data_IF_309406852289
#
_entry.id   IF_309406852289
#
_cell.length_a   1.000
_cell.length_b   1.000
_cell.length_c   1.000
_cell.angle_alpha   90.00
_cell.angle_beta   90.00
_cell.angle_gamma   90.00
#
_symmetry.space_group_name_H-M   'P 1'
#
loop_
_entity.id
_entity.type
_entity.pdbx_description
1 polymer ?
#
# COMPACT_ATOMS: atom_id res chain seq x y z
N UNK A 1 4.04 16.64 -2.48
CA UNK A 1 3.63 15.43 -2.20
C UNK A 1 2.09 15.34 -1.34
N UNK A 2 1.44 14.45 -1.93
CA UNK A 2 -0.05 14.17 -0.95
C UNK A 2 -0.06 12.96 -0.10
N UNK A 3 0.14 13.50 1.08
CA UNK A 3 0.41 12.11 1.82
C UNK A 3 -0.65 11.76 2.59
N UNK A 4 -1.38 10.97 2.04
CA UNK A 4 -2.96 10.56 2.31
C UNK A 4 -2.79 9.69 4.06
N UNK A 5 -3.46 10.13 4.25
CA UNK A 5 -2.78 9.43 6.30
C UNK A 5 -4.46 8.99 6.63
N UNK A 6 -4.11 7.37 6.98
CA UNK A 6 -4.96 7.14 8.05
C UNK A 6 -4.51 7.37 9.58
N UNK A 7 -5.26 7.38 10.72
CA UNK A 7 -4.99 7.76 11.92
C UNK A 7 -3.49 7.19 12.64
N UNK A 8 -3.00 8.17 13.09
CA UNK A 8 -1.27 7.44 13.57
C UNK A 8 -0.79 8.50 14.48
N UNK A 9 0.04 8.10 15.50
CA UNK A 9 0.87 9.09 16.70
C UNK A 9 2.46 9.80 15.55
N UNK A 10 2.65 9.60 14.48
CA UNK A 10 3.82 9.94 13.78
C UNK A 10 3.37 11.24 13.47
N UNK A 11 4.18 12.22 13.66
CA UNK A 11 3.83 13.54 13.07
C UNK A 11 4.93 13.89 12.18
N UNK A 12 4.50 14.30 11.04
CA UNK A 12 5.15 14.70 9.57
C UNK A 12 5.04 16.46 9.87
N UNK A 13 5.84 16.93 9.72
CA UNK A 13 5.55 18.64 8.94
C UNK A 13 7.19 18.27 8.18
N UNK A 14 6.28 18.95 6.70
CA UNK A 14 7.44 19.83 5.69
C UNK A 14 6.75 20.25 4.56
N UNK A 15 7.85 21.46 4.42
CA UNK A 15 6.64 21.96 3.00
C UNK A 15 6.24 21.76 2.12
N UNK A 16 6.93 20.70 1.65
CA UNK A 16 6.43 20.40 0.22
C UNK A 16 5.18 18.82 0.62
N UNK A 17 5.03 18.40 1.54
CA UNK A 17 3.79 17.38 1.92
C UNK A 17 2.73 18.15 2.14
N UNK A 18 1.60 17.96 2.03
CA UNK A 18 0.33 18.11 2.60
C UNK A 18 -0.08 16.79 2.81
N UNK A 19 -0.73 17.06 4.11
CA UNK A 19 -1.32 16.19 4.98
C UNK A 19 -2.74 15.83 4.53
N UNK A 20 -3.10 14.70 3.94
CA UNK A 20 -4.18 14.59 3.93
C UNK A 20 -5.09 13.69 4.85
N UNK A 21 -5.76 14.20 6.10
CA UNK A 21 -5.85 13.03 6.84
C UNK A 21 -7.12 11.97 6.73
N UNK A 22 -7.43 10.82 6.86
CA UNK A 22 -8.78 10.22 6.31
C UNK A 22 -8.54 9.08 7.25
N UNK A 23 -10.20 8.77 8.09
CA UNK A 23 -10.21 7.88 9.27
C UNK A 23 -10.96 6.50 8.39
N UNK A 24 -11.36 6.74 7.75
CA UNK A 24 -11.77 4.98 6.88
C UNK A 24 -11.75 4.70 5.59
N UNK A 25 -11.35 3.10 5.49
CA UNK A 25 -11.09 2.99 4.06
C UNK A 25 -11.90 3.82 2.78
N UNK A 26 -13.32 3.98 2.88
CA UNK A 26 -13.87 4.67 1.84
C UNK A 26 -13.32 6.06 1.71
N UNK A 27 -13.01 6.82 2.84
CA UNK A 27 -12.14 8.28 2.73
C UNK A 27 -10.96 7.89 1.92
N UNK A 28 -10.40 7.22 2.54
CA UNK A 28 -8.91 6.73 1.38
C UNK A 28 -8.70 6.42 0.33
N UNK A 29 -10.00 5.78 -0.03
CA UNK A 29 -10.41 5.69 -1.67
C UNK A 29 -10.88 6.59 -1.97
N UNK A 30 -11.55 7.53 -1.68
CA UNK A 30 -11.97 9.08 -2.29
C UNK A 30 -11.09 9.92 -2.48
N UNK A 31 -9.81 9.67 -1.42
CA UNK A 31 -9.32 11.10 -1.45
C UNK A 31 -8.13 10.63 -2.11
N UNK A 32 -7.50 9.36 -2.33
CA UNK A 32 -6.41 8.57 -3.47
C UNK A 32 -7.25 8.90 -4.90
N UNK A 33 -8.48 7.99 -5.52
CA UNK A 33 -8.90 8.38 -6.95
C UNK A 33 -9.09 9.68 -7.05
N UNK A 34 -9.50 10.90 -6.42
CA UNK A 34 -9.79 12.06 -7.15
C UNK A 34 -8.55 12.78 -7.22
N UNK A 35 -7.20 12.43 -5.95
CA UNK A 35 -5.90 12.89 -6.62
C UNK A 35 -5.30 12.62 -7.88
N UNK A 36 -5.62 11.31 -7.83
CA UNK A 36 -4.69 10.27 -8.58
C UNK A 36 -4.84 10.62 -10.26
N UNK A 37 -5.31 11.64 -10.39
CA UNK A 37 -6.12 11.95 -12.05
C UNK A 37 -4.68 12.96 -12.27
N UNK A 38 -4.00 13.71 -10.98
CA UNK A 38 -3.37 15.63 -11.44
C UNK A 38 -1.71 14.97 -10.34
N UNK A 39 -1.54 13.60 -10.40
CA UNK A 39 0.10 12.93 -10.06
C UNK A 39 0.51 11.47 -10.78
N UNK A 40 2.09 11.70 -10.76
CA UNK A 40 2.33 10.69 -11.90
C UNK A 40 2.77 9.71 -11.12
N UNK A 41 3.17 9.91 -9.62
CA UNK A 41 3.22 8.29 -8.77
C UNK A 41 2.10 8.19 -7.48
N UNK A 42 1.77 6.86 -7.84
CA UNK A 42 0.97 6.59 -6.30
C UNK A 42 1.76 5.57 -5.75
N UNK A 43 2.03 5.50 -4.25
CA UNK A 43 2.64 4.62 -3.74
C UNK A 43 1.87 3.97 -2.27
N UNK A 44 1.33 2.98 -2.58
CA UNK A 44 0.28 1.97 -1.91
C UNK A 44 0.64 1.70 -0.53
N UNK A 45 1.45 1.88 0.21
CA UNK A 45 1.91 1.28 1.51
C UNK A 45 0.78 1.48 2.92
N UNK A 46 -0.43 1.79 2.94
CA UNK A 46 -1.48 1.81 3.83
C UNK A 46 -2.12 0.35 3.75
N UNK A 47 -2.20 0.18 5.02
CA UNK A 47 -2.91 -1.46 5.08
C UNK A 47 -4.18 -1.60 5.26
N UNK A 48 -4.93 -1.49 4.58
CA UNK A 48 -6.33 -0.77 4.26
C UNK A 48 -7.34 -1.91 4.64
N UNK A 49 -8.40 -1.64 5.53
CA UNK A 49 -9.09 -3.23 5.76
C UNK A 49 -9.47 -3.58 4.24
N UNK A 50 -9.80 -4.90 4.40
CA UNK A 50 -10.83 -5.82 3.09
C UNK A 50 -11.95 -5.70 3.70
N UNK A 51 -12.85 -5.47 4.90
CA UNK A 51 -13.52 -5.40 4.68
C UNK A 51 -14.56 -4.44 6.20
N UNK A 52 -15.85 -3.91 6.12
CA UNK A 52 -16.11 -2.93 6.84
C UNK A 52 -17.18 -3.38 6.91
N UNK A 53 -17.92 -3.06 8.35
CA UNK A 53 -19.35 -2.93 8.72
C UNK A 53 -20.65 -2.63 7.76
N UNK A 54 -21.58 -3.59 7.40
CA UNK A 54 -22.85 -2.76 6.77
C UNK A 54 -23.48 -2.15 6.89
N UNK A 55 -23.44 -2.10 8.31
CA UNK A 55 -24.08 -0.98 8.89
C UNK A 55 -23.22 -0.28 10.51
N UNK A 56 -22.50 0.38 9.90
CA UNK A 56 -21.70 0.95 11.29
C UNK A 56 -22.89 1.85 12.47
N UNK A 57 -22.58 2.05 13.12
CA UNK A 57 -23.29 2.10 14.53
C UNK A 57 -22.40 3.36 15.43
N UNK A 58 -23.06 4.66 15.43
CA UNK A 58 -22.34 5.59 15.56
C UNK A 58 -21.77 6.23 17.39
N UNK A 59 -22.85 5.12 18.15
CA UNK A 59 -22.46 5.06 19.73
C UNK A 59 -21.83 3.73 19.58
N UNK A 60 -21.13 2.89 20.66
CA UNK A 60 -20.85 2.46 21.53
C UNK A 60 -21.69 0.96 21.58
N UNK A 61 -21.58 0.03 21.03
CA UNK A 61 -22.63 -0.92 21.64
C UNK A 61 -22.22 -1.75 22.68
N UNK A 62 -23.47 -1.16 23.24
CA UNK A 62 -23.23 -2.07 25.23
C UNK A 62 -23.19 -3.85 24.87
N UNK A 63 -22.61 -4.31 25.33
CA UNK A 63 -22.47 -5.55 26.11
C UNK A 63 -23.61 -6.36 26.00
N UNK A 64 -24.32 -7.28 25.01
CA UNK A 64 -24.99 -8.44 24.94
C UNK A 64 -25.00 -9.73 25.91
N UNK A 65 -25.79 -9.90 26.81
CA UNK A 65 -25.89 -10.72 27.42
C UNK A 65 -25.20 -12.52 26.61
N UNK A 66 -26.02 -12.58 25.37
CA UNK A 66 -26.03 -13.45 24.02
C UNK A 66 -25.18 -12.76 23.43
N UNK A 67 -24.63 -13.89 22.64
CA UNK A 67 -23.77 -13.11 21.24
C UNK A 67 -24.12 -12.31 20.54
N UNK A 68 -23.16 -11.68 19.52
CA UNK A 68 -23.25 -10.66 18.61
C UNK A 68 -22.96 -11.08 17.09
N UNK A 69 -23.82 -11.16 16.44
CA UNK A 69 -23.13 -11.21 14.97
C UNK A 69 -22.88 -9.88 14.01
N UNK A 70 -21.93 -9.21 13.41
CA UNK A 70 -21.59 -8.31 13.02
C UNK A 70 -21.72 -8.48 11.53
N UNK A 71 -22.19 -8.26 10.73
CA UNK A 71 -22.02 -8.35 9.17
C UNK A 71 -21.07 -7.95 8.37
N UNK A 72 -20.43 -8.22 7.78
CA UNK A 72 -19.48 -7.15 6.93
C UNK A 72 -19.67 -7.16 5.37
N UNK A 73 -18.68 -6.06 4.63
CA UNK A 73 -19.09 -5.93 3.50
C UNK A 73 -17.36 -5.95 2.93
N UNK A 74 -17.10 -6.44 1.43
CA UNK A 74 -16.10 -5.68 1.01
C UNK A 74 -15.87 -4.47 1.23
N UNK A 75 -14.81 -3.82 1.58
CA UNK A 75 -14.51 -2.25 1.19
C UNK A 75 -13.58 -2.03 -0.45
N UNK A 76 -13.42 -1.44 -1.20
CA UNK A 76 -13.26 -0.99 -2.48
C UNK A 76 -11.65 -1.06 -2.31
N UNK A 77 -11.27 -1.48 -3.25
CA UNK A 77 -9.92 -1.89 -3.38
C UNK A 77 -9.35 -0.61 -4.33
N UNK A 78 -8.62 0.28 -3.55
CA UNK A 78 -8.07 1.15 -3.90
C UNK A 78 -6.97 0.88 -4.86
N UNK A 79 -5.90 0.00 -4.94
CA UNK A 79 -4.65 -0.38 -5.79
C UNK A 79 -5.36 -0.78 -6.82
N UNK A 80 -6.65 -1.66 -7.08
CA UNK A 80 -7.01 -2.07 -8.18
C UNK A 80 -7.83 -1.14 -8.83
N UNK A 81 -8.33 -0.11 -8.70
CA UNK A 81 -8.89 1.14 -9.34
C UNK A 81 -8.32 2.18 -9.38
N UNK A 82 -6.76 2.65 -8.69
CA UNK A 82 -6.17 3.38 -9.85
C UNK A 82 -5.29 2.89 -10.83
N UNK A 83 -5.07 1.51 -10.61
CA UNK A 83 -4.45 0.48 -11.61
C UNK A 83 -5.45 0.05 -13.08
N UNK A 84 -6.26 0.25 -12.71
CA UNK A 84 -7.22 0.29 -14.18
C UNK A 84 -7.76 1.46 -14.88
N UNK A 85 -7.54 2.57 -13.98
CA UNK A 85 -7.55 4.16 -14.31
C UNK A 85 -6.52 4.79 -14.92
N UNK A 86 -5.06 4.53 -14.64
CA UNK A 86 -3.96 4.97 -14.54
C UNK A 86 -4.01 5.36 -16.26
N UNK A 87 -3.09 6.22 -16.50
CA UNK A 87 -2.45 6.50 -17.54
C UNK A 87 -1.38 5.90 -18.07
N UNK A 88 -0.93 5.93 -19.13
CA UNK A 88 0.33 4.79 -19.36
C UNK A 88 1.57 5.94 -18.90
N UNK A 89 1.73 6.63 -18.38
CA UNK A 89 2.93 7.60 -17.80
C UNK A 89 2.96 7.79 -16.75
N UNK A 90 1.61 6.70 -16.00
CA UNK A 90 1.36 7.31 -14.45
C UNK A 90 2.10 5.64 -13.76
N UNK A 91 3.08 5.58 -12.72
CA UNK A 91 3.61 4.93 -12.12
C UNK A 91 3.04 4.52 -10.52
N UNK A 92 2.23 3.14 -10.12
CA UNK A 92 1.17 2.76 -9.14
C UNK A 92 2.71 1.61 -8.79
N UNK A 93 2.83 2.15 -7.31
CA UNK A 93 3.79 0.80 -6.70
C UNK A 93 2.96 0.39 -5.77
N UNK A 94 2.51 -1.01 -5.59
CA UNK A 94 1.97 -1.60 -4.89
C UNK A 94 2.56 -2.46 -3.32
N UNK A 95 2.21 -2.77 -2.42
CA UNK A 95 2.62 -3.58 -1.35
C UNK A 95 2.11 -4.77 -0.81
N UNK A 96 2.89 -5.58 -0.74
CA UNK A 96 2.51 -6.91 -0.28
C UNK A 96 2.47 -7.43 0.85
N UNK A 97 1.81 -8.13 2.17
CA UNK A 97 2.22 -8.85 3.12
C UNK A 97 1.41 -10.10 3.14
N UNK A 98 2.82 -11.18 2.78
CA UNK A 98 2.10 -12.42 2.35
C UNK A 98 2.90 -13.63 3.29
N UNK A 99 2.01 -14.43 3.92
CA UNK A 99 2.89 -15.64 4.99
C UNK A 99 2.90 -16.81 4.25
N UNK A 100 2.59 -16.93 3.13
CA UNK A 100 2.39 -18.09 2.09
C UNK A 100 1.96 -18.36 0.70
N UNK A 101 2.75 -18.25 -0.02
CA UNK A 101 2.94 -18.61 -1.21
C UNK A 101 3.45 -17.21 -1.68
N UNK A 102 4.13 -15.93 -0.90
CA UNK A 102 4.27 -14.75 -0.93
C UNK A 102 4.79 -14.35 -2.90
N UNK A 103 5.35 -14.99 -2.94
CA UNK A 103 6.31 -14.57 -4.40
C UNK A 103 4.82 -14.75 -5.35
N UNK A 104 4.41 -15.70 -5.23
CA UNK A 104 3.16 -16.02 -6.42
C UNK A 104 1.86 -15.30 -6.33
N UNK A 105 1.93 -14.80 -4.98
CA UNK A 105 0.65 -13.84 -4.23
C UNK A 105 0.90 -12.47 -5.32
N UNK A 106 2.46 -11.92 -4.91
CA UNK A 106 2.89 -10.88 -5.04
C UNK A 106 2.57 -10.43 -6.57
N UNK A 107 3.27 -11.43 -7.22
CA UNK A 107 3.32 -11.36 -8.88
C UNK A 107 1.78 -11.66 -9.37
N UNK A 108 1.10 -12.61 -9.03
CA UNK A 108 -0.65 -12.41 -9.44
C UNK A 108 -1.54 -10.53 -8.83
N UNK A 109 -1.01 -10.08 -7.69
CA UNK A 109 -1.26 -8.83 -7.27
C UNK A 109 -0.89 -7.97 -8.50
N UNK A 110 0.60 -7.85 -8.37
CA UNK A 110 1.15 -6.78 -9.45
C UNK A 110 0.06 -7.07 -10.44
N UNK A 111 -0.03 -7.90 -11.25
CA UNK A 111 -0.75 -8.15 -12.89
C UNK A 111 -2.11 -8.04 -12.80
N UNK A 112 -2.69 -8.69 -11.70
CA UNK A 112 -3.89 -8.70 -11.93
C UNK A 112 -4.75 -6.94 -11.40
N UNK A 113 -3.92 -6.39 -10.83
CA UNK A 113 -4.16 -4.64 -10.06
C UNK A 113 -3.23 -3.79 -11.47
N UNK A 114 -2.90 -4.36 -12.08
CA UNK A 114 -2.43 -3.38 -13.33
C UNK A 114 -1.36 -2.89 -12.54
N UNK A 115 -0.12 -3.10 -11.07
CA UNK A 115 0.71 -2.04 -10.91
C UNK A 115 1.63 -1.86 -11.41
N UNK A 116 3.28 -1.40 -11.42
CA UNK A 116 4.55 -0.93 -12.14
C UNK A 116 5.37 -1.86 -11.14
N UNK A 117 5.27 -1.50 -9.66
CA UNK A 117 5.81 -2.72 -9.12
C UNK A 117 4.87 -2.67 -7.70
N UNK A 118 5.53 -3.95 -7.28
CA UNK A 118 5.13 -4.09 -5.58
C UNK A 118 6.09 -4.60 -5.00
N UNK A 119 5.80 -4.43 -4.01
CA UNK A 119 7.03 -4.43 -2.72
C UNK A 119 6.32 -5.51 -1.97
N UNK A 120 6.82 -6.77 -1.85
CA UNK A 120 6.92 -7.81 -0.62
C UNK A 120 7.67 -7.76 -0.20
N UNK A 121 6.85 -7.08 1.60
CA UNK A 121 7.53 -7.64 2.56
C UNK A 121 7.78 -8.60 2.97
N UNK A 122 9.07 -9.52 3.22
CA UNK A 122 9.59 -10.58 3.73
C UNK A 122 9.51 -10.56 5.39
N UNK A 123 8.14 -11.38 6.19
CA UNK A 123 7.70 -11.61 7.01
C UNK A 123 8.64 -12.46 8.15
N UNK A 124 9.28 -13.55 7.36
CA UNK A 124 10.05 -15.17 8.32
C UNK A 124 10.92 -14.70 8.21
N UNK A 125 12.00 -13.56 8.37
CA UNK A 125 12.90 -13.18 9.07
C UNK A 125 12.58 -12.45 10.55
N UNK A 126 13.59 -12.52 11.34
CA UNK A 126 13.54 -11.67 12.88
C UNK A 126 13.92 -10.60 12.35
N UNK A 127 13.11 -9.62 13.00
CA UNK A 127 13.56 -8.29 12.73
C UNK A 127 12.86 -7.42 11.39
N UNK A 128 12.33 -8.53 10.43
CA UNK A 128 11.41 -7.56 9.58
C UNK A 128 10.07 -7.65 9.65
N UNK A 129 9.19 -6.74 9.67
CA UNK A 129 7.70 -6.81 10.01
C UNK A 129 7.23 -5.41 10.60
N UNK A 130 6.25 -5.79 10.98
CA UNK A 130 5.06 -4.43 12.01
C UNK A 130 6.06 -4.94 13.10
N UNK A 131 5.89 -3.24 13.47
CA UNK A 131 6.55 -2.51 15.07
C UNK A 131 7.80 -2.57 15.08
N UNK A 132 8.69 -2.61 14.03
CA UNK A 132 10.53 -2.85 13.71
C UNK A 132 10.59 -1.93 12.96
N UNK A 133 11.68 -1.34 13.25
CA UNK A 133 12.50 -0.04 12.60
C UNK A 133 13.05 -0.48 11.30
N UNK A 134 13.30 -2.28 11.20
CA UNK A 134 13.84 -3.16 9.79
C UNK A 134 12.98 -3.61 9.22
N UNK A 135 13.00 -3.87 7.93
CA UNK A 135 12.84 -4.30 7.31
C UNK A 135 13.46 -5.25 6.06
N UNK A 136 12.96 -6.24 5.61
CA UNK A 136 12.88 -6.83 4.11
C UNK A 136 12.15 -7.41 3.47
N UNK A 137 12.79 -6.61 1.90
CA UNK A 137 11.67 -6.36 0.92
C UNK A 137 12.10 -7.36 -0.60
N UNK A 138 11.72 -7.91 -0.99
CA UNK A 138 11.32 -8.08 -2.69
C UNK A 138 10.64 -6.91 -3.67
N UNK A 139 11.73 -6.40 -4.31
CA UNK A 139 10.72 -5.55 -5.30
C UNK A 139 10.48 -6.41 -7.19
N UNK A 140 9.04 -6.73 -6.92
CA UNK A 140 8.76 -7.45 -8.50
C UNK A 140 8.19 -6.18 -9.11
N UNK A 141 8.54 -6.44 -10.39
CA UNK A 141 7.85 -4.89 -11.62
C UNK A 141 7.34 -5.93 -13.01
N UNK A 142 6.79 -5.21 -13.53
CA UNK A 142 6.35 -5.65 -15.22
C UNK A 142 7.54 -6.47 -16.03
N UNK A 143 7.63 -7.20 -16.72
CA UNK A 143 8.82 -8.05 -17.59
C UNK A 143 9.44 -9.06 -16.94
N UNK A 144 9.10 -9.36 -15.61
CA UNK A 144 9.72 -10.84 -14.79
C UNK A 144 10.81 -9.59 -13.99
N UNK A 145 10.91 -8.07 -13.75
CA UNK A 145 12.06 -7.73 -12.96
C UNK A 145 12.28 -8.08 -11.42
N UNK A 146 13.10 -8.40 -11.19
CA UNK A 146 13.07 -8.30 -9.55
C UNK A 146 14.19 -7.79 -9.20
N UNK A 147 14.20 -7.61 -7.82
CA UNK A 147 15.28 -6.82 -6.88
C UNK A 147 15.06 -7.38 -5.53
N UNK A 148 16.32 -8.04 -4.74
CA UNK A 148 16.34 -8.46 -3.63
C UNK A 148 17.03 -7.46 -2.62
N UNK A 149 16.35 -7.30 -1.36
CA UNK A 149 16.89 -6.49 -1.03
C UNK A 149 17.23 -7.25 0.57
N UNK A 150 18.01 -6.69 1.23
CA UNK A 150 18.81 -7.24 2.47
C UNK A 150 18.23 -6.65 3.50
N UNK A 151 17.78 -7.14 4.96
CA UNK A 151 17.68 -6.59 5.98
C UNK A 151 18.33 -5.04 6.21
N UNK A 152 17.35 -3.87 6.55
CA UNK A 152 17.69 -2.66 6.74
C UNK A 152 16.63 -1.63 7.18
N UNK A 153 16.64 -0.40 7.46
CA UNK A 153 15.83 0.36 8.17
C UNK A 153 15.28 1.01 7.47
N UNK A 154 13.81 0.91 7.46
CA UNK A 154 12.70 1.17 6.38
C UNK A 154 12.83 2.51 6.10
N UNK A 155 13.80 3.79 6.74
CA UNK A 155 14.37 4.76 5.50
C UNK A 155 15.32 4.28 4.39
N UNK A 156 16.41 3.17 4.47
CA UNK A 156 16.78 2.94 3.41
C UNK A 156 15.77 2.04 2.23
N UNK A 157 15.30 1.38 2.63
CA UNK A 157 13.93 0.77 2.18
C UNK A 157 13.13 1.43 1.54
N UNK A 158 12.90 2.87 1.91
CA UNK A 158 12.07 3.80 1.25
C UNK A 158 12.94 4.56 0.12
N UNK A 159 14.35 4.47 0.26
CA UNK A 159 15.31 5.15 -0.74
C UNK A 159 15.33 4.14 -1.44
N UNK A 160 15.32 2.97 -1.61
CA UNK A 160 15.65 1.61 -2.85
C UNK A 160 14.09 1.39 -3.55
N UNK A 161 13.05 1.84 -2.93
CA UNK A 161 11.95 1.91 -3.92
C UNK A 161 11.70 3.15 -4.30
N UNK A 162 12.12 4.40 -4.04
CA UNK A 162 12.54 5.44 -5.15
C UNK A 162 13.24 5.22 -5.77
N UNK A 163 14.31 4.64 -5.49
CA UNK A 163 15.35 4.53 -7.08
C UNK A 163 14.92 3.75 -7.98
N UNK A 164 13.96 2.84 -7.61
CA UNK A 164 13.34 1.56 -8.37
C UNK A 164 12.18 2.59 -9.00
N UNK A 165 11.82 3.14 -8.49
CA UNK A 165 10.48 4.21 -9.05
C UNK A 165 11.14 4.99 -10.57
N UNK A 166 12.48 5.56 -10.12
CA UNK A 166 13.50 6.67 -10.90
C UNK A 166 13.88 5.85 -12.31
N UNK A 167 14.42 4.63 -11.92
CA UNK A 167 14.25 3.25 -13.26
C UNK A 167 13.73 3.50 -13.87
N UNK A 168 12.63 3.15 -13.66
CA UNK A 168 11.22 3.25 -14.18
C UNK A 168 10.64 4.23 -15.10
N UNK A 169 11.05 5.60 -14.67
CA UNK A 169 10.55 7.09 -15.12
C UNK A 169 11.80 7.25 -16.42
N UNK A 170 13.20 6.71 -16.31
CA UNK A 170 14.03 6.74 -17.07
C UNK A 170 14.42 5.41 -17.95
N UNK A 171 13.47 4.58 -17.97
CA UNK A 171 13.14 3.50 -19.09
C UNK A 171 14.97 2.60 -18.76
N UNK A 172 15.59 2.61 -17.72
CA UNK A 172 16.86 2.16 -16.95
C UNK A 172 16.35 0.13 -16.60
N UNK A 173 16.09 -0.61 -16.99
CA UNK A 173 16.21 -1.63 -16.60
C UNK A 173 17.62 -2.22 -16.45
N UNK A 174 17.25 -2.76 -14.99
CA UNK A 174 18.89 -3.39 -14.65
C UNK A 174 19.07 -4.45 -15.15
N UNK A 175 20.18 -4.80 -15.63
CA UNK A 175 20.73 -6.07 -16.84
C UNK A 175 21.31 -7.14 -15.31
#
# INVERSE_FOLDING_TARGET
VDLISGPTALYLAHPRINLVPVTTAAEMYQAVTTRFQDVDIAVMTAAVADYTPVEPEDQKIKRKVTGFTLQLKATLDIAAEIGRTKRNDQIVVGFALETDHAEENAQKKLLTKNLDLIVLNNLTEPGAGFRTDTNRVTIFGKGNKRADFQLKSKELVAEDIVEEVYHLIRGISHA
#
